data_IF_724582237918
#
_entry.id   IF_724582237918
#
_cell.length_a   1.000
_cell.length_b   1.000
_cell.length_c   1.000
_cell.angle_alpha   90.00
_cell.angle_beta   90.00
_cell.angle_gamma   90.00
#
_symmetry.space_group_name_H-M   'P 1'
#
loop_
_entity.id
_entity.type
_entity.pdbx_description
1 polymer ?
#
# COMPACT_ATOMS: atom_id res chain seq x y z
N UNK A 1 -20.90 7.19 11.34
CA UNK A 1 -19.65 7.04 11.96
C UNK A 1 -18.64 6.42 11.59
N UNK A 2 -17.30 6.84 12.06
CA UNK A 2 -16.10 6.60 11.47
C UNK A 2 -15.64 5.14 11.94
N UNK A 3 -15.71 3.88 11.01
CA UNK A 3 -15.14 2.50 11.40
C UNK A 3 -13.55 2.62 11.21
N UNK A 4 -13.14 2.29 12.76
CA UNK A 4 -11.88 1.92 12.26
C UNK A 4 -11.43 1.03 11.67
N UNK A 5 -10.18 1.39 10.67
CA UNK A 5 -9.61 0.47 9.93
C UNK A 5 -8.90 -0.62 10.39
N UNK A 6 -9.58 -1.87 11.14
CA UNK A 6 -9.35 -2.83 11.57
C UNK A 6 -7.79 -3.56 10.57
N UNK A 7 -6.98 -4.49 10.57
CA UNK A 7 -6.52 -5.48 10.53
C UNK A 7 -7.00 -6.46 9.41
N UNK A 8 -6.43 -6.51 8.23
CA UNK A 8 -7.24 -7.84 7.16
C UNK A 8 -6.31 -8.35 7.46
N UNK A 9 -6.44 -9.95 7.32
CA UNK A 9 -6.08 -11.39 7.07
C UNK A 9 -4.59 -11.41 6.87
N UNK A 10 -4.55 -10.60 5.25
CA UNK A 10 -3.23 -10.29 4.58
C UNK A 10 -2.67 -9.34 5.46
N UNK A 11 -2.54 -8.48 5.87
CA UNK A 11 -1.72 -8.08 7.01
C UNK A 11 -0.79 -8.47 7.98
N UNK A 12 -1.71 -9.59 8.82
CA UNK A 12 -1.49 -10.65 9.39
C UNK A 12 -0.76 -12.00 9.50
N UNK A 13 -1.03 -12.36 7.96
CA UNK A 13 -1.00 -13.63 7.78
C UNK A 13 0.96 -13.28 7.38
N UNK A 14 1.57 -13.46 8.44
CA UNK A 14 2.88 -13.50 8.27
C UNK A 14 3.99 -13.95 9.79
N UNK A 15 4.67 -14.39 9.70
CA UNK A 15 5.52 -14.96 10.85
C UNK A 15 6.24 -13.49 11.53
N UNK A 16 5.94 -13.71 12.71
CA UNK A 16 6.13 -12.61 13.68
C UNK A 16 6.94 -13.25 14.86
N UNK A 17 8.45 -12.41 15.35
CA UNK A 17 9.08 -12.76 16.81
C UNK A 17 8.10 -12.13 17.54
N UNK A 18 8.25 -13.27 18.18
CA UNK A 18 7.29 -13.06 20.14
C UNK A 18 8.53 -13.83 20.76
N UNK A 19 8.07 -13.27 22.15
CA UNK A 19 8.98 -13.62 23.21
C UNK A 19 9.29 -15.21 23.18
N UNK A 20 8.34 -15.93 22.94
CA UNK A 20 8.52 -17.96 22.90
C UNK A 20 9.08 -18.33 21.62
N UNK A 21 8.92 -17.43 20.28
CA UNK A 21 9.77 -18.14 19.11
C UNK A 21 8.72 -17.03 18.45
N UNK A 22 9.31 -17.70 16.94
CA UNK A 22 8.48 -17.07 15.74
C UNK A 22 7.28 -17.65 15.73
N UNK A 23 6.01 -17.44 15.01
CA UNK A 23 5.02 -17.82 15.48
C UNK A 23 3.98 -16.93 14.02
N UNK A 24 3.46 -17.86 13.41
CA UNK A 24 2.44 -17.15 11.82
C UNK A 24 1.43 -16.16 12.81
N UNK A 25 1.33 -14.88 12.82
CA UNK A 25 0.81 -14.09 13.39
C UNK A 25 -1.06 -14.06 13.70
N UNK A 26 -1.40 -14.70 12.51
CA UNK A 26 -3.08 -14.99 11.98
C UNK A 26 -2.96 -16.28 13.71
N UNK A 27 -2.20 -17.31 13.56
CA UNK A 27 -2.76 -18.64 13.97
C UNK A 27 -2.38 -18.32 15.63
N UNK A 28 -0.94 -17.72 15.75
CA UNK A 28 -0.76 -17.12 17.38
C UNK A 28 -1.71 -16.08 17.85
N UNK A 29 -2.74 -15.40 16.98
CA UNK A 29 -3.29 -14.09 17.60
C UNK A 29 -5.09 -15.28 17.99
N UNK A 30 -5.14 -16.16 17.04
CA UNK A 30 -6.47 -17.31 17.35
C UNK A 30 -5.97 -18.48 18.45
N UNK A 31 -4.76 -18.58 18.99
CA UNK A 31 -4.52 -19.17 19.94
C UNK A 31 -4.79 -18.74 21.10
N UNK A 32 -4.58 -17.45 21.13
CA UNK A 32 -4.84 -16.24 22.34
C UNK A 32 -5.92 -15.60 22.28
N UNK A 33 -7.12 -16.35 21.31
CA UNK A 33 -8.18 -15.88 21.50
C UNK A 33 -8.83 -14.62 21.35
N UNK A 34 -7.74 -14.00 20.52
CA UNK A 34 -8.22 -12.62 19.82
C UNK A 34 -9.02 -12.75 18.41
N UNK A 35 -9.12 -13.86 17.85
CA UNK A 35 -9.23 -13.74 16.53
C UNK A 35 -10.11 -15.18 16.74
N UNK A 36 -11.10 -15.65 15.51
CA UNK A 36 -12.02 -16.44 15.47
C UNK A 36 -11.86 -16.95 13.86
N UNK A 37 -12.09 -18.27 13.24
CA UNK A 37 -12.32 -18.39 12.25
C UNK A 37 -10.74 -18.49 11.55
N UNK A 38 -9.76 -18.32 12.02
CA UNK A 38 -8.62 -19.02 10.82
C UNK A 38 -8.16 -20.19 10.99
N UNK A 39 -8.69 -20.73 9.26
CA UNK A 39 -8.47 -22.09 9.51
C UNK A 39 -6.97 -22.52 9.80
N UNK A 40 -6.97 -24.41 10.21
CA UNK A 40 -5.92 -24.63 10.03
C UNK A 40 -4.66 -25.06 9.69
N UNK A 41 -4.79 -24.89 8.34
CA UNK A 41 -4.08 -24.53 6.74
C UNK A 41 -3.78 -23.11 6.60
N UNK A 42 -2.92 -22.46 6.41
CA UNK A 42 -2.66 -21.46 6.13
C UNK A 42 -2.81 -21.21 4.40
N UNK A 43 -2.92 -22.21 3.69
CA UNK A 43 -2.95 -22.44 2.10
C UNK A 43 -3.92 -21.41 1.93
N UNK A 44 -3.71 -20.52 0.76
CA UNK A 44 -4.44 -20.18 0.11
C UNK A 44 -5.59 -18.65 1.06
N UNK A 45 -5.16 -18.59 2.20
CA UNK A 45 -5.66 -17.63 3.02
C UNK A 45 -4.61 -16.23 2.38
N UNK A 46 -4.90 -15.37 2.15
CA UNK A 46 -4.75 -14.11 1.43
C UNK A 46 -3.24 -13.42 1.98
N UNK A 47 -2.15 -13.23 1.89
CA UNK A 47 -1.08 -12.85 2.31
C UNK A 47 -0.04 -11.37 1.59
N UNK A 48 0.10 -10.49 2.14
CA UNK A 48 0.49 -9.47 1.82
C UNK A 48 2.07 -10.15 1.55
N UNK A 49 3.35 -9.12 0.69
CA UNK A 49 4.84 -10.05 0.46
C UNK A 49 5.32 -9.04 1.87
N UNK A 50 6.16 -9.82 2.35
CA UNK A 50 6.99 -8.51 3.09
C UNK A 50 7.94 -7.16 1.99
N UNK A 51 7.71 -6.28 3.08
CA UNK A 51 9.10 -5.22 2.52
C UNK A 51 9.56 -4.55 4.09
N UNK A 52 10.68 -3.75 3.52
CA UNK A 52 11.63 -3.99 2.54
C UNK A 52 12.15 -5.33 2.15
N UNK A 53 12.53 -6.17 3.30
CA UNK A 53 13.22 -7.25 3.28
C UNK A 53 11.75 -8.39 2.88
N UNK A 54 11.89 -8.99 1.01
CA UNK A 54 11.26 -9.53 0.49
C UNK A 54 11.23 -11.38 1.38
N UNK A 55 10.30 -12.16 1.26
CA UNK A 55 10.77 -13.50 1.19
C UNK A 55 11.32 -13.86 -0.16
N UNK A 56 12.03 -15.12 -0.17
CA UNK A 56 12.24 -16.01 -2.10
C UNK A 56 10.60 -15.74 -2.23
N UNK A 57 11.43 -15.13 -4.13
CA UNK A 57 10.40 -15.33 -5.05
C UNK A 57 9.09 -13.90 -4.67
N UNK A 58 9.46 -12.96 -3.76
CA UNK A 58 8.28 -11.85 -3.57
C UNK A 58 9.12 -10.93 -4.64
N UNK A 59 8.07 -10.73 -5.77
CA UNK A 59 8.52 -9.64 -6.54
C UNK A 59 8.35 -7.98 -6.32
N UNK A 60 9.51 -7.06 -6.94
CA UNK A 60 9.05 -5.73 -6.01
C UNK A 60 7.51 -5.06 -6.14
N UNK A 61 6.88 -5.73 -7.38
CA UNK A 61 5.67 -4.89 -7.59
C UNK A 61 5.24 -5.54 -6.24
N UNK A 62 4.86 -7.03 -5.72
CA UNK A 62 3.98 -7.39 -5.11
C UNK A 62 4.34 -5.84 -3.36
N UNK A 63 6.03 -6.21 -3.15
CA UNK A 63 6.23 -5.37 -1.62
C UNK A 63 5.44 -4.10 -1.75
N UNK A 64 5.64 -2.80 -3.14
CA UNK A 64 5.19 -2.16 -3.64
C UNK A 64 3.35 -2.02 -3.59
N UNK A 65 3.13 -2.73 -3.86
CA UNK A 65 1.86 -3.16 -3.83
C UNK A 65 0.98 -3.26 -1.48
N UNK A 66 2.23 -4.45 -1.41
CA UNK A 66 1.61 -4.46 0.08
C UNK A 66 1.93 -3.47 0.89
N UNK A 67 2.60 -2.52 0.52
CA UNK A 67 2.82 -0.84 1.00
C UNK A 67 1.65 -0.68 0.71
N UNK A 68 0.99 -0.22 -0.41
CA UNK A 68 0.40 0.62 -0.77
C UNK A 68 -1.14 -0.27 -0.21
N UNK A 69 -1.80 -1.57 -0.06
CA UNK A 69 -2.41 -1.37 0.59
C UNK A 69 -2.77 -1.27 2.01
N UNK A 70 -1.51 -1.50 2.77
CA UNK A 70 -1.27 -1.44 4.18
C UNK A 70 -1.57 0.25 4.68
N UNK A 71 -1.27 1.18 3.99
CA UNK A 71 -1.06 2.55 4.19
C UNK A 71 -2.27 3.42 3.05
N UNK A 72 -2.92 2.61 2.20
CA UNK A 72 -3.48 3.15 1.24
C UNK A 72 -4.83 2.87 0.49
N UNK A 73 -5.01 1.11 0.83
CA UNK A 73 -6.13 1.17 0.03
C UNK A 73 -6.99 0.86 0.73
N UNK A 74 -7.25 1.52 2.17
CA UNK A 74 -8.46 1.48 2.58
C UNK A 74 -9.40 2.79 1.93
N UNK A 75 -8.67 4.17 1.46
CA UNK A 75 -9.08 5.21 0.81
C UNK A 75 -9.27 4.88 -0.54
N UNK A 76 -8.50 4.34 -1.18
CA UNK A 76 -8.51 4.08 -2.40
C UNK A 76 -8.62 2.79 -2.83
N UNK A 77 -9.98 2.87 -2.82
CA UNK A 77 -11.25 1.52 -3.16
C UNK A 77 -12.41 1.70 -3.89
N UNK A 78 -13.49 1.16 -4.38
CA UNK A 78 -14.28 1.69 -4.95
C UNK A 78 -14.96 1.80 -4.09
N UNK A 79 -15.31 1.57 -2.67
CA UNK A 79 -15.86 1.85 -1.68
C UNK A 79 -15.56 3.24 -0.16
N UNK A 80 -14.61 3.39 -0.62
CA UNK A 80 -13.45 3.98 0.00
C UNK A 80 -14.08 5.82 -0.40
N UNK A 81 -13.28 6.53 0.39
CA UNK A 81 -13.32 7.76 0.65
C UNK A 81 -12.77 8.47 -0.52
N UNK A 82 -11.73 7.65 -0.74
CA UNK A 82 -10.57 7.98 -1.74
C UNK A 82 -11.52 7.72 -3.62
N UNK A 83 -12.28 7.51 -3.62
CA UNK A 83 -12.81 6.53 -4.44
C UNK A 83 -13.06 7.80 -6.24
N UNK A 84 -13.50 9.04 -4.96
CA UNK A 84 -13.64 10.06 -6.26
C UNK A 84 -12.44 10.42 -7.43
N UNK A 85 -11.22 10.05 -6.52
CA UNK A 85 -10.15 10.49 -7.62
C UNK A 85 -9.53 9.36 -8.87
N UNK A 86 -10.62 8.19 -8.63
CA UNK A 86 -10.31 7.37 -9.72
C UNK A 86 -9.16 6.21 -9.39
N UNK A 87 -8.23 6.35 -8.36
CA UNK A 87 -6.97 6.02 -8.09
C UNK A 87 -7.31 4.65 -7.27
N UNK A 88 -7.55 3.43 -7.87
CA UNK A 88 -7.76 2.17 -6.71
C UNK A 88 -6.80 1.18 -6.72
N UNK A 89 -6.36 1.52 -5.38
CA UNK A 89 -5.02 0.69 -4.67
C UNK A 89 -5.40 -0.65 -4.01
N UNK A 90 -6.02 -1.33 -4.24
CA UNK A 90 -6.74 -2.65 -3.87
C UNK A 90 -5.33 -3.80 -4.17
N UNK A 91 -5.16 -4.23 -3.57
CA UNK A 91 -4.08 -5.70 -4.02
C UNK A 91 -4.40 -6.31 -4.85
N UNK A 92 -5.56 -6.43 -5.64
CA UNK A 92 -6.25 -7.03 -7.00
C UNK A 92 -6.55 -6.43 -7.87
N UNK A 93 -6.57 -4.74 -7.79
CA UNK A 93 -6.87 -3.87 -8.89
C UNK A 93 -5.60 -4.14 -10.05
N UNK A 94 -5.68 -4.52 -11.09
CA UNK A 94 -4.65 -4.95 -12.17
C UNK A 94 -4.22 -3.22 -12.55
N UNK A 95 -2.77 -3.71 -12.61
CA UNK A 95 -1.93 -2.17 -13.10
C UNK A 95 -2.34 -2.13 -14.51
N UNK A 96 -2.90 -0.59 -14.54
CA UNK A 96 -2.90 0.14 -15.72
C UNK A 96 -3.60 1.67 -15.01
N UNK A 97 -4.77 2.24 -15.93
CA UNK A 97 -5.57 3.67 -15.47
C UNK A 97 -5.99 3.05 -13.99
N UNK A 98 -6.91 2.68 -13.54
CA UNK A 98 -7.43 2.58 -12.52
C UNK A 98 -6.32 2.66 -11.65
N UNK A 99 -5.32 1.81 -11.70
CA UNK A 99 -4.10 1.54 -10.35
C UNK A 99 -3.59 2.83 -10.68
N UNK A 100 -3.46 3.97 -11.37
CA UNK A 100 -2.65 5.23 -11.48
C UNK A 100 -1.57 5.28 -12.43
N UNK A 101 -1.48 4.26 -13.31
CA UNK A 101 -0.37 3.81 -14.57
C UNK A 101 -0.82 5.42 -15.48
N UNK A 102 0.03 6.40 -16.16
CA UNK A 102 -0.43 7.25 -16.87
C UNK A 102 -2.08 8.22 -16.03
N UNK A 103 -2.41 7.63 -15.47
CA UNK A 103 -3.76 8.54 -15.05
C UNK A 103 -3.57 9.89 -14.88
N UNK A 104 -4.12 10.70 -15.11
CA UNK A 104 -4.48 12.14 -14.76
C UNK A 104 -5.18 12.48 -13.10
N UNK A 105 -4.17 13.09 -12.65
CA UNK A 105 -4.36 13.42 -10.97
C UNK A 105 -6.40 13.96 -11.34
N UNK A 106 -7.47 13.44 -10.66
CA UNK A 106 -8.27 14.36 -10.29
C UNK A 106 -8.57 15.25 -9.43
N UNK A 107 -8.83 16.27 -8.76
CA UNK A 107 -8.72 17.31 -8.18
C UNK A 107 -7.65 17.58 -7.32
N UNK A 108 -6.36 17.24 -7.58
CA UNK A 108 -5.23 17.43 -6.70
C UNK A 108 -4.51 18.32 -6.51
N UNK A 109 -5.15 19.19 -7.21
CA UNK A 109 -4.69 20.60 -6.48
C UNK A 109 -2.85 20.74 -6.46
N UNK A 110 -2.67 21.46 -5.05
CA UNK A 110 -1.10 21.74 -4.95
C UNK A 110 -1.01 20.14 -4.77
N UNK A 111 -1.33 19.15 -4.46
CA UNK A 111 -1.15 17.56 -4.44
C UNK A 111 -0.22 17.21 -5.59
N UNK A 112 -1.01 17.73 -6.49
CA UNK A 112 -0.06 17.31 -7.76
C UNK A 112 1.25 17.36 -7.58
N UNK A 113 1.63 18.69 -7.55
CA UNK A 113 2.92 19.38 -7.55
C UNK A 113 3.48 19.15 -8.79
N UNK A 114 2.59 20.06 -10.00
CA UNK A 114 2.43 20.44 -11.06
C UNK A 114 3.08 18.93 -11.93
N UNK A 115 2.65 17.97 -11.28
CA UNK A 115 2.79 16.26 -12.54
C UNK A 115 1.49 16.04 -12.70
N UNK A 116 1.88 15.19 -14.14
CA UNK A 116 0.93 15.13 -15.32
C UNK A 116 0.37 13.73 -14.76
N UNK A 117 0.60 12.95 -14.26
CA UNK A 117 0.05 11.67 -13.55
C UNK A 117 0.10 10.96 -12.69
N UNK A 118 -0.47 10.09 -12.02
CA UNK A 118 -0.44 9.42 -10.82
C UNK A 118 0.73 8.74 -10.20
N UNK A 119 0.77 7.83 -11.50
CA UNK A 119 2.03 6.86 -11.58
C UNK A 119 2.87 7.17 -12.78
N UNK A 120 3.95 7.94 -13.22
CA UNK A 120 4.87 7.48 -14.36
C UNK A 120 5.51 6.78 -14.61
N UNK A 121 5.64 5.52 -15.40
CA UNK A 121 6.65 4.38 -15.63
C UNK A 121 8.08 5.01 -15.80
N UNK A 122 8.83 4.32 -15.32
CA UNK A 122 10.13 4.48 -15.13
C UNK A 122 10.42 6.02 -14.70
N UNK A 123 9.49 6.86 -14.33
CA UNK A 123 9.54 8.35 -13.84
C UNK A 123 8.96 8.95 -12.08
N UNK A 124 10.18 7.96 -11.28
CA UNK A 124 9.64 8.55 -9.55
C UNK A 124 9.13 9.91 -9.68
N UNK A 125 10.25 10.58 -10.27
CA UNK A 125 10.31 12.27 -9.88
C UNK A 125 8.92 13.09 -10.42
N UNK A 126 8.30 12.36 -11.16
CA UNK A 126 7.42 13.12 -12.37
C UNK A 126 5.55 12.34 -11.59
N UNK A 127 5.93 11.60 -10.68
CA UNK A 127 4.67 10.31 -10.28
C UNK A 127 4.13 11.23 -9.05
N UNK A 128 2.83 11.79 -9.38
CA UNK A 128 2.10 12.31 -8.21
C UNK A 128 1.80 11.53 -6.66
N UNK A 129 1.99 10.49 -6.99
CA UNK A 129 2.18 9.40 -5.87
C UNK A 129 3.19 9.57 -4.88
N UNK A 130 4.84 9.32 -5.39
CA UNK A 130 5.63 9.32 -5.00
C UNK A 130 5.97 10.68 -4.32
N UNK A 131 5.31 11.99 -4.94
CA UNK A 131 5.37 13.14 -4.66
C UNK A 131 4.56 13.34 -2.82
N UNK A 132 3.72 12.97 -2.95
CA UNK A 132 2.36 13.22 -2.11
C UNK A 132 2.71 12.11 -0.55
N UNK A 133 3.42 11.06 -0.85
CA UNK A 133 4.22 10.23 0.26
C UNK A 133 5.02 10.99 0.84
N UNK A 134 6.60 11.54 0.06
CA UNK A 134 7.15 11.95 0.64
C UNK A 134 7.46 13.37 1.40
N UNK A 135 5.48 14.34 0.85
CA UNK A 135 5.58 15.51 1.74
C UNK A 135 5.12 15.25 3.50
N UNK A 136 5.46 16.29 3.83
CA UNK A 136 5.21 16.51 5.09
C UNK A 136 3.85 17.85 5.01
N UNK A 137 3.77 18.51 4.17
CA UNK A 137 2.86 19.40 3.69
C UNK A 137 1.47 19.09 4.22
N UNK A 138 0.54 19.45 5.26
CA UNK A 138 -0.83 18.84 5.18
C UNK A 138 -1.62 19.29 4.01
N UNK A 139 -1.45 20.47 3.30
CA UNK A 139 -1.93 20.33 1.73
C UNK A 139 -1.74 19.17 0.53
N UNK A 140 -0.48 18.48 0.80
CA UNK A 140 -0.12 17.66 -0.48
C UNK A 140 -0.25 16.02 0.09
N UNK A 141 0.53 16.18 1.43
CA UNK A 141 1.25 14.86 1.64
C UNK A 141 -0.13 14.14 1.78
N UNK A 142 0.11 12.33 1.65
CA UNK A 142 -0.71 11.07 1.60
C UNK A 142 -0.36 10.52 2.40
N UNK A 143 -1.01 9.71 3.72
CA UNK A 143 -2.02 10.12 3.94
C UNK A 143 -2.59 11.36 4.83
N UNK A 144 -3.63 11.95 4.65
CA UNK A 144 -4.12 13.00 5.30
C UNK A 144 -4.03 13.26 6.44
N UNK A 145 -3.82 12.27 7.73
CA UNK A 145 -4.18 12.04 8.76
C UNK A 145 -3.61 11.22 9.32
N UNK A 146 -2.68 11.27 10.42
CA UNK A 146 -1.94 10.27 10.91
C UNK A 146 -0.75 9.69 11.11
N UNK A 147 -0.14 10.96 10.23
CA UNK A 147 1.77 11.06 10.11
C UNK A 147 2.09 12.26 9.90
N UNK A 148 3.05 12.56 11.30
CA UNK A 148 3.94 13.94 11.23
C UNK A 148 5.11 13.70 10.69
N UNK A 149 5.97 12.34 9.85
CA UNK A 149 7.61 12.24 9.38
C UNK A 149 6.57 11.41 8.13
N UNK A 150 7.75 11.68 7.40
CA UNK A 150 8.08 10.49 6.38
C UNK A 150 8.28 9.39 5.98
N UNK A 151 7.63 8.11 5.75
CA UNK A 151 8.04 6.69 6.17
C UNK A 151 8.87 6.36 4.87
N UNK A 152 10.39 6.61 5.60
CA UNK A 152 11.38 6.38 4.20
C UNK A 152 11.59 5.21 3.56
N UNK A 153 11.43 3.86 4.37
CA UNK A 153 11.35 3.04 3.31
C UNK A 153 10.28 2.38 2.93
N UNK A 154 9.08 2.94 3.53
CA UNK A 154 7.95 3.06 2.48
C UNK A 154 8.01 3.95 0.94
N UNK A 155 8.81 5.14 1.03
CA UNK A 155 9.33 5.88 0.38
C UNK A 155 9.86 5.20 -0.83
N UNK A 156 11.07 4.38 -0.87
CA UNK A 156 12.40 3.96 -1.32
C UNK A 156 11.16 2.77 -2.19
N UNK A 157 10.74 1.69 -1.47
CA UNK A 157 10.14 0.57 -2.12
C UNK A 157 9.05 1.38 -3.01
N UNK A 158 8.35 2.33 -2.92
CA UNK A 158 7.80 3.14 -4.43
C UNK A 158 8.96 3.31 -5.48
N UNK A 159 9.61 4.16 -4.57
CA UNK A 159 10.45 5.22 -6.09
C UNK A 159 10.88 4.29 -6.96
N UNK A 160 11.74 2.43 -6.04
CA UNK A 160 12.23 1.54 -6.79
C UNK A 160 11.26 0.81 -7.61
N UNK A 161 9.92 0.50 -7.05
CA UNK A 161 9.37 0.36 -7.99
C UNK A 161 8.83 1.38 -9.34
N UNK A 162 8.29 2.09 -9.10
CA UNK A 162 7.74 3.16 -10.13
C UNK A 162 9.28 3.34 -11.21
N UNK A 163 9.85 3.19 -10.87
CA UNK A 163 11.47 3.16 -11.63
C UNK A 163 11.72 1.89 -12.55
N UNK A 164 11.34 0.70 -11.79
CA UNK A 164 11.48 -0.39 -12.89
C UNK A 164 10.26 -0.68 -13.72
N UNK A 165 9.22 -0.15 -14.09
CA UNK A 165 8.54 -0.05 -14.89
C UNK A 165 8.41 0.79 -15.95
N UNK A 166 8.48 -0.21 -17.29
CA UNK A 166 9.06 -0.28 -18.65
C UNK A 166 7.61 1.06 -19.17
N UNK A 167 7.29 1.41 -20.41
CA UNK A 167 7.02 2.38 -20.95
C UNK A 167 7.05 4.02 -20.77
N UNK A 168 6.39 4.58 -21.32
CA UNK A 168 5.92 6.25 -21.01
C UNK A 168 4.72 6.61 -21.31
N UNK A 169 4.38 7.62 -20.73
CA UNK A 169 3.03 8.59 -20.98
C UNK A 169 3.15 9.54 -21.99
#
# INVERSE_FOLDING_TARGET
>A
GVNPLGPKARHLNKDFAYADGTHNQLQHWQQQGRLHGVPAELQGVPQNALWPTPRSGESLEKQARSYLDANCSHCHNPKGPGRTSGLLLNPDTAIGISYGLCKQPVAAGKGSGDRLVDIHPGQPDKSVLLFRVESVDPSIMMPELGRSTVHAKGVEVLQRWIASLQGDC
#
